data_IF_891904137920
#
_entry.id   IF_891904137920
#
_cell.length_a   1.000
_cell.length_b   1.000
_cell.length_c   1.000
_cell.angle_alpha   90.00
_cell.angle_beta   90.00
_cell.angle_gamma   90.00
#
_symmetry.space_group_name_H-M   'P 1'
#
loop_
_entity.id
_entity.type
_entity.pdbx_description
1 polymer ?
#
# COMPACT_ATOMS: atom_id res chain seq x y z
N UNK A 1 -2.31 -6.72 32.80
CA UNK A 1 -1.93 -7.38 31.53
C UNK A 1 -2.76 -6.95 31.32
N UNK A 2 -2.94 -6.08 29.73
CA UNK A 2 -3.97 -6.03 29.27
C UNK A 2 -4.46 -6.93 28.56
N UNK A 3 -5.63 -7.00 27.72
CA UNK A 3 -6.33 -8.54 27.22
C UNK A 3 -6.19 -7.66 25.82
N UNK A 4 -5.80 -8.69 25.26
CA UNK A 4 -5.66 -8.52 23.66
C UNK A 4 -7.45 -8.74 22.91
N UNK A 5 -7.50 -7.74 21.66
CA UNK A 5 -8.77 -7.33 20.94
C UNK A 5 -9.41 -8.69 20.74
N UNK A 6 -8.37 -9.94 20.42
CA UNK A 6 -9.22 -11.32 19.91
C UNK A 6 -9.44 -12.11 21.05
N UNK A 7 -8.77 -11.68 21.84
CA UNK A 7 -9.34 -12.63 23.83
C UNK A 7 -10.44 -12.08 24.12
N UNK A 8 -11.58 -11.55 23.18
CA UNK A 8 -12.65 -10.32 23.88
C UNK A 8 -13.32 -11.73 23.31
N UNK A 9 -14.70 -11.93 24.19
CA UNK A 9 -15.86 -12.87 24.05
C UNK A 9 -16.71 -12.45 22.71
N UNK A 10 -16.62 -10.91 22.39
CA UNK A 10 -17.64 -10.70 21.62
C UNK A 10 -16.60 -10.25 19.92
N UNK A 11 -15.59 -10.76 20.17
CA UNK A 11 -14.70 -10.93 18.83
C UNK A 11 -15.27 -11.93 18.19
N UNK A 12 -15.49 -11.82 16.73
CA UNK A 12 -14.92 -10.45 15.69
C UNK A 12 -16.22 -9.79 15.58
N UNK A 13 -17.22 -9.63 16.46
CA UNK A 13 -18.62 -8.90 16.20
C UNK A 13 -18.28 -7.28 17.00
N UNK A 14 -17.87 -6.52 15.88
CA UNK A 14 -17.28 -5.23 16.45
C UNK A 14 -18.75 -4.43 16.61
N UNK A 15 -18.67 -3.75 17.37
CA UNK A 15 -19.73 -2.46 17.83
C UNK A 15 -18.74 -1.14 17.79
N UNK A 16 -19.47 -0.05 16.79
CA UNK A 16 -18.79 1.42 16.89
C UNK A 16 -20.05 1.97 16.67
N UNK A 17 -19.30 3.43 18.06
CA UNK A 17 -20.59 4.47 17.81
C UNK A 17 -20.59 4.90 16.19
N UNK A 18 -21.59 4.73 15.56
CA UNK A 18 -21.69 5.69 13.91
C UNK A 18 -21.43 7.34 14.27
N UNK A 19 -22.19 7.96 15.19
CA UNK A 19 -21.89 9.45 15.55
C UNK A 19 -19.97 9.54 15.90
N UNK A 20 -19.76 9.27 16.54
CA UNK A 20 -18.15 9.02 16.51
C UNK A 20 -17.26 8.81 15.21
N UNK A 21 -17.53 8.03 14.62
CA UNK A 21 -16.99 7.95 13.16
C UNK A 21 -17.63 8.55 12.00
N UNK A 22 -18.96 9.23 12.08
CA UNK A 22 -19.15 9.79 10.68
C UNK A 22 -18.24 10.67 10.34
N UNK A 23 -17.97 11.72 11.39
CA UNK A 23 -16.70 13.02 10.58
C UNK A 23 -15.73 12.51 9.98
N UNK A 24 -14.33 11.18 10.87
CA UNK A 24 -13.77 10.98 10.19
C UNK A 24 -13.67 10.22 8.79
N UNK A 25 -15.02 9.32 8.71
CA UNK A 25 -15.27 8.63 7.81
C UNK A 25 -15.39 9.41 6.23
N UNK A 26 -16.32 10.54 6.69
CA UNK A 26 -16.20 11.55 5.77
C UNK A 26 -15.03 12.57 5.37
N UNK A 27 -14.22 12.74 5.82
CA UNK A 27 -12.91 13.22 5.65
C UNK A 27 -12.10 12.06 4.96
N UNK A 28 -12.08 11.18 5.30
CA UNK A 28 -11.18 10.04 4.23
C UNK A 28 -12.03 10.01 3.26
N UNK A 29 -13.57 9.87 2.94
CA UNK A 29 -14.02 9.66 1.99
C UNK A 29 -13.79 11.06 0.76
N UNK A 30 -13.26 11.78 1.33
CA UNK A 30 -13.47 13.03 0.44
C UNK A 30 -11.56 13.32 0.06
N UNK A 31 -11.08 12.78 1.09
CA UNK A 31 -9.58 12.48 0.66
C UNK A 31 -9.60 11.34 -0.34
N UNK A 32 -9.98 10.04 -0.50
CA UNK A 32 -10.06 9.06 -1.55
C UNK A 32 -10.39 9.79 -2.76
N UNK A 33 -11.74 10.30 -2.85
CA UNK A 33 -12.43 11.19 -3.87
C UNK A 33 -11.76 11.97 -4.71
N UNK A 34 -10.51 12.85 -3.79
CA UNK A 34 -9.65 13.65 -4.57
C UNK A 34 -8.44 13.00 -5.33
N UNK A 35 -7.84 12.10 -4.56
CA UNK A 35 -7.00 10.61 -4.94
C UNK A 35 -7.61 10.13 -6.33
N UNK A 36 -8.62 9.68 -5.96
CA UNK A 36 -9.17 9.24 -7.15
C UNK A 36 -9.77 10.63 -8.44
N UNK A 37 -10.05 11.41 -8.22
CA UNK A 37 -10.03 12.64 -9.23
C UNK A 37 -8.41 12.52 -10.02
N UNK A 38 -7.65 13.07 -8.99
CA UNK A 38 -6.80 13.36 -9.43
C UNK A 38 -5.91 11.90 -10.46
N UNK A 39 -6.25 10.85 -10.28
CA UNK A 39 -5.96 9.57 -11.27
C UNK A 39 -6.53 9.96 -12.18
N UNK A 40 -8.00 10.23 -12.12
CA UNK A 40 -8.75 10.24 -13.56
C UNK A 40 -8.11 11.20 -14.44
N UNK A 41 -7.35 12.42 -14.02
CA UNK A 41 -6.71 13.43 -14.60
C UNK A 41 -5.45 13.54 -15.18
N UNK A 42 -5.03 12.03 -14.16
CA UNK A 42 -3.83 11.63 -14.98
C UNK A 42 -4.06 11.27 -16.26
N UNK A 43 -3.10 11.20 -17.20
CA UNK A 43 -3.59 10.76 -18.35
C UNK A 43 -3.68 9.09 -18.63
N UNK A 44 -4.88 8.17 -19.24
CA UNK A 44 -4.68 6.64 -18.83
C UNK A 44 -3.35 6.39 -19.37
N UNK A 45 -2.39 6.95 -19.91
CA UNK A 45 -0.73 6.40 -19.61
C UNK A 45 -0.27 6.96 -18.10
N UNK A 46 -1.11 6.64 -17.15
CA UNK A 46 -0.22 6.38 -16.33
C UNK A 46 1.07 5.42 -16.41
N UNK A 47 2.25 6.63 -16.98
CA UNK A 47 3.53 5.25 -17.45
C UNK A 47 3.57 3.61 -16.32
N UNK A 48 3.91 2.85 -17.52
CA UNK A 48 3.71 1.54 -16.36
C UNK A 48 5.28 1.93 -15.40
N UNK A 49 5.87 2.91 -15.33
CA UNK A 49 6.72 3.53 -14.76
C UNK A 49 6.18 3.66 -13.22
N UNK A 50 5.41 4.90 -13.87
CA UNK A 50 4.60 5.70 -12.67
C UNK A 50 4.15 4.51 -11.85
N UNK A 51 3.39 3.72 -11.87
CA UNK A 51 2.65 2.38 -10.93
C UNK A 51 3.95 1.56 -10.87
N UNK A 52 4.64 1.70 -11.66
CA UNK A 52 6.15 0.93 -10.93
C UNK A 52 6.62 1.44 -9.29
N UNK A 53 6.80 2.89 -9.87
CA UNK A 53 7.59 3.21 -8.90
C UNK A 53 5.95 2.87 -7.19
N UNK A 54 5.46 3.74 -7.41
CA UNK A 54 4.32 3.53 -6.84
C UNK A 54 4.40 2.14 -5.93
N UNK A 55 4.33 0.60 -6.53
CA UNK A 55 4.17 -0.18 -6.09
C UNK A 55 5.56 -0.67 -5.49
N UNK A 56 6.73 -0.56 -5.82
CA UNK A 56 7.93 -0.24 -5.04
C UNK A 56 7.95 0.46 -3.97
N UNK A 57 7.60 1.40 -3.64
CA UNK A 57 7.16 2.65 -2.16
C UNK A 57 6.02 1.66 -1.85
N UNK A 58 5.34 1.43 -2.05
CA UNK A 58 4.48 0.47 -1.13
C UNK A 58 4.57 -0.77 -0.25
N UNK A 59 4.95 -1.39 -1.35
CA UNK A 59 6.16 -2.68 -1.05
C UNK A 59 6.89 -2.62 0.15
N UNK A 60 7.64 -1.32 -0.06
CA UNK A 60 9.34 -0.82 1.12
C UNK A 60 8.12 -0.69 2.41
N UNK A 61 7.45 0.03 2.48
CA UNK A 61 6.46 0.61 3.35
C UNK A 61 5.73 -0.44 3.94
N UNK A 62 4.94 -0.89 3.49
CA UNK A 62 4.08 -2.15 4.12
C UNK A 62 4.83 -3.64 4.91
N UNK A 63 6.38 -3.67 4.02
CA UNK A 63 7.03 -4.60 5.04
C UNK A 63 8.04 -4.04 6.21
N UNK A 64 8.47 -2.93 6.12
CA UNK A 64 8.72 -2.22 7.23
C UNK A 64 7.88 -2.21 8.85
N UNK A 65 6.32 -1.84 7.96
CA UNK A 65 5.05 -1.84 9.51
C UNK A 65 5.53 -3.42 9.98
N UNK A 66 5.77 -4.61 9.43
CA UNK A 66 6.07 -5.87 10.16
C UNK A 66 7.54 -5.91 10.40
N UNK A 67 8.62 -5.11 10.57
CA UNK A 67 10.00 -5.14 10.61
C UNK A 67 11.01 -5.25 9.99
N UNK A 68 10.74 -5.76 8.56
CA UNK A 68 11.53 -5.85 7.72
C UNK A 68 11.69 -4.76 6.60
N UNK A 69 13.37 -4.87 6.85
CA UNK A 69 14.26 -4.16 5.47
C UNK A 69 14.65 -4.88 4.20
N UNK A 70 13.15 -3.85 3.69
CA UNK A 70 13.78 -4.98 1.61
C UNK A 70 14.24 -3.75 1.34
N UNK A 71 15.53 -4.42 0.12
CA UNK A 71 16.17 -3.75 -0.17
C UNK A 71 15.36 -2.82 -1.19
N UNK A 72 15.35 -1.80 -1.61
CA UNK A 72 14.60 -0.61 -2.50
C UNK A 72 14.93 -1.52 -4.24
N UNK A 73 16.21 -1.76 -4.37
CA UNK A 73 16.33 -2.06 -5.37
C UNK A 73 15.93 -3.55 -5.99
N UNK A 74 15.96 -4.39 -5.14
CA UNK A 74 15.24 -5.47 -5.08
C UNK A 74 13.99 -5.86 -5.35
N UNK A 75 13.90 -4.94 -4.56
CA UNK A 75 11.46 -4.34 -4.98
C UNK A 75 11.32 -4.21 -6.36
N UNK A 76 12.17 -3.16 -6.55
CA UNK A 76 12.55 -2.39 -7.94
C UNK A 76 12.37 -3.48 -8.80
N UNK A 77 12.87 -4.56 -8.90
CA UNK A 77 13.38 -5.47 -9.93
C UNK A 77 12.15 -6.31 -10.27
N UNK A 78 11.73 -7.15 -8.87
CA UNK A 78 10.68 -7.76 -8.77
C UNK A 78 9.30 -7.39 -9.51
N UNK A 79 9.22 -6.00 -9.08
CA UNK A 79 8.48 -4.97 -9.95
C UNK A 79 8.37 -4.85 -11.04
N UNK A 80 9.45 -4.36 -11.54
CA UNK A 80 9.62 -4.27 -13.10
C UNK A 80 9.55 -5.37 -13.72
N UNK A 81 9.79 -6.49 -13.59
CA UNK A 81 9.95 -7.96 -13.88
C UNK A 81 8.41 -8.07 -14.00
N UNK A 82 7.63 -8.59 -12.73
CA UNK A 82 5.85 -8.73 -12.87
C UNK A 82 5.41 -7.44 -14.15
N UNK A 83 5.73 -5.99 -14.47
CA UNK A 83 4.96 -5.39 -15.09
C UNK A 83 5.34 -5.61 -16.60
N UNK A 84 6.32 -6.52 -16.90
CA UNK A 84 7.14 -6.76 -18.08
C UNK A 84 7.29 -4.71 -18.47
N UNK A 85 8.09 -4.61 -17.48
CA UNK A 85 8.96 -3.22 -17.60
C UNK A 85 10.52 -3.42 -18.35
N UNK A 86 11.18 -2.76 -19.03
CA UNK A 86 12.70 -2.67 -19.27
C UNK A 86 12.88 -2.60 -17.64
N UNK A 87 13.61 -3.75 -17.04
CA UNK A 87 14.69 -3.54 -15.69
C UNK A 87 15.74 -2.38 -16.04
N UNK A 88 15.75 -1.93 -15.62
CA UNK A 88 16.94 -0.54 -15.72
C UNK A 88 18.14 -1.23 -15.74
N UNK A 89 18.73 -1.91 -16.83
CA UNK A 89 20.62 -2.43 -16.62
C UNK A 89 20.76 -3.38 -14.86
N UNK A 90 19.44 -2.96 -13.73
CA UNK A 90 20.08 -3.93 -12.83
C UNK A 90 20.30 -5.64 -13.04
N UNK A 91 21.13 -5.97 -12.51
CA UNK A 91 21.42 -7.10 -12.12
C UNK A 91 20.68 -8.22 -11.74
N UNK A 92 20.02 -9.20 -11.85
CA UNK A 92 19.52 -10.03 -10.81
C UNK A 92 19.94 -10.12 -10.17
N UNK A 93 18.96 -9.97 -8.50
CA UNK A 93 19.21 -10.31 -7.20
C UNK A 93 20.02 -11.98 -7.12
N UNK A 94 20.88 -11.71 -6.65
CA UNK A 94 21.23 -13.47 -5.75
C UNK A 94 20.94 -13.33 -4.92
N UNK A 95 19.67 -14.92 -5.06
CA UNK A 95 19.84 -15.58 -3.79
C UNK A 95 20.49 -16.32 -2.84
N UNK A 96 21.15 -15.94 -1.74
CA UNK A 96 21.39 -16.58 -0.66
C UNK A 96 20.63 -17.73 0.12
#
# INVERSE_FOLDING_TARGET
MSEWIWERKKWPQFSWDETAVATPLARARLAHGRVLGAVGILDPALTREAYAAFLVGEGVATSAIEGEKLIVNAVRSSVSRHLGLPSAGLPAPTRS
#
